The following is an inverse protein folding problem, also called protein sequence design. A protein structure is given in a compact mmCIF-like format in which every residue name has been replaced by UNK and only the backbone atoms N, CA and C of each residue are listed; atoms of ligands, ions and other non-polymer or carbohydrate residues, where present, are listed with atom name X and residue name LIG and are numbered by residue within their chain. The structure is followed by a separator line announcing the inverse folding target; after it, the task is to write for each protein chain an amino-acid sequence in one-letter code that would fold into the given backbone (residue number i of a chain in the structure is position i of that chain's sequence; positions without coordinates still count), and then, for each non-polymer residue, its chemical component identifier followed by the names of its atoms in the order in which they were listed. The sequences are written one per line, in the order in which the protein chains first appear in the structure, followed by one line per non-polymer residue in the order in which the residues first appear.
data_IF_686264994720
#
_entry.id   IF_686264994720
#
_cell.length_a   1.000
_cell.length_b   1.000
_cell.length_c   1.000
_cell.angle_alpha   90.00
_cell.angle_beta   90.00
_cell.angle_gamma   90.00
#
_symmetry.space_group_name_H-M   'P 1'
#
loop_
_entity.id
_entity.type
_entity.pdbx_description
1 polymer ?
#
# COMPACT_ATOMS: atom_id res chain seq x y z
N UNK A 1 0.64 -1.21 -14.64
CA UNK A 1 1.46 0.12 -15.33
C UNK A 1 2.58 0.10 -14.41
N UNK A 2 3.65 0.27 -15.34
CA UNK A 2 4.95 0.44 -14.43
C UNK A 2 5.45 1.79 -15.04
N UNK A 3 5.98 3.19 -14.39
CA UNK A 3 6.28 4.29 -13.96
C UNK A 3 7.60 4.29 -13.52
N UNK A 4 8.86 4.87 -14.63
CA UNK A 4 9.89 5.20 -13.98
C UNK A 4 10.59 5.81 -14.82
N UNK A 5 11.73 6.24 -14.56
CA UNK A 5 13.00 7.33 -14.91
C UNK A 5 12.56 9.04 -14.71
N UNK A 6 11.80 9.32 -13.67
CA UNK A 6 11.27 10.34 -13.40
C UNK A 6 9.86 10.70 -14.12
N UNK A 7 9.45 9.98 -14.74
CA UNK A 7 7.94 9.86 -15.36
C UNK A 7 6.66 10.08 -14.67
N UNK A 8 5.71 10.53 -14.82
CA UNK A 8 4.63 10.84 -13.86
C UNK A 8 3.48 10.31 -14.73
N UNK A 9 3.14 9.37 -13.93
CA UNK A 9 1.65 8.79 -14.10
C UNK A 9 0.37 9.58 -13.58
N UNK A 10 -0.64 10.19 -13.68
CA UNK A 10 -1.87 10.85 -13.55
C UNK A 10 -3.15 9.93 -14.11
N UNK A 11 -3.79 9.73 -12.89
CA UNK A 11 -5.02 8.83 -12.80
C UNK A 11 -6.08 9.30 -12.21
N UNK A 12 -7.10 10.63 -12.80
CA UNK A 12 -8.29 11.29 -12.66
C UNK A 12 -9.49 10.15 -12.35
N UNK A 13 -9.51 8.96 -13.49
CA UNK A 13 -10.84 8.37 -13.48
C UNK A 13 -10.61 6.99 -14.37
N UNK A 14 -11.24 6.03 -14.37
CA UNK A 14 -10.87 4.54 -14.68
C UNK A 14 -10.81 3.72 -14.04
N UNK A 15 -10.69 2.68 -14.71
CA UNK A 15 -9.70 1.59 -13.88
C UNK A 15 -8.15 0.56 -14.32
N UNK A 16 -7.95 0.38 -13.31
CA UNK A 16 -6.92 -0.68 -13.19
C UNK A 16 -7.42 -1.61 -12.72
N UNK A 17 -7.59 -2.77 -12.98
CA UNK A 17 -8.17 -4.21 -12.58
C UNK A 17 -7.92 -5.15 -13.46
N UNK A 18 -7.48 -6.45 -12.36
CA UNK A 18 -7.22 -7.88 -12.54
C UNK A 18 -6.03 -8.15 -13.25
N UNK A 19 -5.20 -7.37 -12.94
CA UNK A 19 -3.70 -7.45 -13.60
C UNK A 19 -2.57 -8.28 -12.60
N UNK A 20 -1.83 -8.60 -12.81
CA UNK A 20 -0.78 -9.65 -12.32
C UNK A 20 0.29 -9.22 -12.42
N UNK A 21 1.25 -9.05 -11.47
CA UNK A 21 2.79 -8.77 -11.60
C UNK A 21 3.92 -9.63 -10.45
N UNK A 22 4.78 -9.72 -10.61
CA UNK A 22 5.77 -10.18 -9.21
C UNK A 22 5.87 -9.23 -8.56
N UNK A 23 5.66 -7.65 -8.68
CA UNK A 23 5.71 -6.50 -7.50
C UNK A 23 4.63 -5.74 -8.40
N UNK A 24 3.76 -4.53 -7.30
CA UNK A 24 3.21 -3.81 -8.09
C UNK A 24 2.20 -4.47 -8.98
N UNK A 25 0.99 -4.94 -8.51
CA UNK A 25 0.33 -5.71 -9.85
C UNK A 25 -0.68 -4.81 -10.45
N UNK A 26 -1.01 -4.07 -9.88
CA UNK A 26 -1.84 -2.49 -10.56
C UNK A 26 -0.78 -1.64 -11.23
N UNK A 27 0.26 -1.31 -10.10
CA UNK A 27 1.24 0.04 -10.30
C UNK A 27 2.03 -0.20 -9.98
N UNK A 28 3.41 -0.03 -10.70
CA UNK A 28 4.60 -0.23 -10.24
C UNK A 28 5.71 1.64 -10.63
N UNK A 29 6.02 1.77 -9.57
CA UNK A 29 6.74 3.48 -9.38
C UNK A 29 8.27 2.97 -9.22
N UNK A 30 9.06 3.63 -9.83
CA UNK A 30 10.47 3.08 -9.50
C UNK A 30 11.26 4.92 -9.87
N UNK A 31 12.47 4.76 -9.88
CA UNK A 31 13.55 5.00 -10.43
C UNK A 31 13.44 6.89 -10.25
N UNK A 32 12.86 7.50 -9.27
CA UNK A 32 11.96 8.61 -9.19
C UNK A 32 11.12 9.13 -10.01
N UNK A 33 10.24 7.95 -10.22
CA UNK A 33 8.95 8.30 -11.10
C UNK A 33 7.73 8.58 -10.16
N UNK A 34 6.47 9.47 -10.61
CA UNK A 34 5.72 9.69 -9.28
C UNK A 34 3.98 9.14 -10.22
N UNK A 35 3.26 8.91 -8.84
CA UNK A 35 1.89 8.41 -9.26
C UNK A 35 1.11 9.01 -8.26
N UNK A 36 0.03 9.63 -9.77
CA UNK A 36 -0.76 11.11 -9.03
C UNK A 36 -2.06 10.05 -8.92
N UNK A 37 -3.15 9.77 -7.97
CA UNK A 37 -4.44 9.03 -7.93
C UNK A 37 -5.60 10.35 -7.56
N UNK A 38 -6.30 11.22 -7.93
CA UNK A 38 -6.65 11.82 -7.93
C UNK A 38 -8.46 11.77 -8.12
N UNK A 39 -8.40 10.02 -8.52
CA UNK A 39 -10.41 9.98 -9.15
C UNK A 39 -9.36 8.17 -9.83
N UNK A 40 -10.85 7.43 -9.99
CA UNK A 40 -10.87 6.26 -10.23
C UNK A 40 -10.17 4.57 -9.55
N UNK A 41 -10.35 3.99 -10.08
CA UNK A 41 -10.17 2.29 -9.15
C UNK A 41 -9.02 1.72 -9.56
N UNK A 42 -8.38 1.23 -8.51
CA UNK A 42 -7.09 0.34 -8.37
C UNK A 42 -7.14 -0.86 -7.89
N UNK A 43 -7.95 -1.96 -8.58
CA UNK A 43 -8.65 -3.40 -8.07
C UNK A 43 -8.45 -4.53 -8.38
N UNK A 44 -8.36 -5.76 -7.54
CA UNK A 44 -8.45 -6.76 -7.51
C UNK A 44 -6.82 -7.29 -8.76
N UNK A 45 -6.14 -6.64 -7.98
CA UNK A 45 -4.53 -6.78 -8.63
C UNK A 45 -3.59 -7.27 -7.74
N UNK A 46 -3.03 -7.97 -8.15
CA UNK A 46 -1.84 -9.11 -7.65
C UNK A 46 -0.36 -8.87 -7.40
N UNK A 47 0.57 -8.88 -6.74
CA UNK A 47 2.20 -8.90 -6.39
C UNK A 47 2.01 -10.46 -6.06
N UNK A 48 2.66 -11.24 -7.23
CA UNK A 48 2.67 -12.81 -6.96
C UNK A 48 3.65 -12.90 -6.04
N UNK A 49 5.12 -12.44 -5.58
CA UNK A 49 5.77 -12.80 -5.33
C UNK A 49 6.65 -11.40 -4.29
N UNK A 50 6.07 -9.91 -4.81
CA UNK A 50 6.80 -9.11 -4.08
C UNK A 50 5.96 -8.36 -3.54
N UNK A 51 6.12 -6.97 -3.24
CA UNK A 51 5.70 -5.91 -2.30
C UNK A 51 4.24 -5.36 -3.53
N UNK A 52 3.07 -4.56 -2.66
CA UNK A 52 2.14 -3.63 -3.59
C UNK A 52 1.28 -3.85 -4.58
N UNK A 53 0.04 -5.27 -4.12
CA UNK A 53 -0.88 -5.78 -4.83
C UNK A 53 -1.62 -4.96 -5.94
N UNK A 54 -2.13 -3.63 -5.25
CA UNK A 54 -2.11 -2.79 -6.01
C UNK A 54 -1.13 -1.59 -6.55
N UNK A 55 -0.79 -1.16 -5.59
CA UNK A 55 0.74 -0.20 -5.98
C UNK A 55 1.78 -0.14 -5.06
N UNK A 56 3.28 -0.65 -5.87
CA UNK A 56 4.32 -0.04 -5.49
C UNK A 56 4.89 0.99 -5.82
N UNK A 57 5.14 1.72 -4.81
CA UNK A 57 5.95 3.29 -4.70
C UNK A 57 7.53 2.51 -4.01
N UNK A 58 8.75 2.09 -4.80
CA UNK A 58 10.06 2.20 -5.07
C UNK A 58 11.13 3.09 -5.30
N UNK A 59 11.54 3.65 -4.32
CA UNK A 59 12.15 4.65 -5.13
C UNK A 59 11.47 5.93 -5.99
N UNK A 60 10.31 6.66 -5.53
CA UNK A 60 9.86 7.62 -5.96
C UNK A 60 8.54 8.16 -5.29
N UNK A 61 7.45 8.92 -5.66
CA UNK A 61 6.72 9.82 -5.38
C UNK A 61 5.28 9.44 -5.44
N UNK A 62 4.22 9.52 -4.18
CA UNK A 62 2.84 9.20 -4.82
C UNK A 62 2.08 10.47 -3.77
N UNK A 63 1.10 10.68 -4.43
CA UNK A 63 -0.27 11.46 -4.27
C UNK A 63 -1.14 11.09 -4.42
N UNK A 64 -1.98 10.84 -3.94
CA UNK A 64 -3.33 10.33 -3.54
C UNK A 64 -4.82 11.11 -2.77
N UNK A 65 -5.05 12.08 -3.43
CA UNK A 65 -6.64 12.99 -3.28
C UNK A 65 -7.90 12.32 -3.63
N UNK A 66 -8.20 11.55 -3.65
CA UNK A 66 -9.53 10.60 -3.91
C UNK A 66 -8.68 9.13 -4.96
N UNK A 67 -10.46 8.75 -5.43
CA UNK A 67 -10.37 7.45 -6.12
C UNK A 67 -10.17 6.11 -4.51
N UNK A 68 -10.05 5.02 -5.23
CA UNK A 68 -9.81 3.93 -4.37
C UNK A 68 -8.77 2.98 -5.01
N UNK A 69 -7.95 1.76 -4.08
CA UNK A 69 -7.74 1.04 -4.06
C UNK A 69 -8.01 -0.16 -3.10
N UNK A 70 -8.88 -0.94 -3.70
CA UNK A 70 -9.48 -1.88 -3.44
C UNK A 70 -9.56 -3.62 -3.72
N UNK A 71 -9.56 -4.43 -2.53
CA UNK A 71 -9.18 -5.84 -2.90
C UNK A 71 -7.94 -5.72 -3.97
N UNK A 72 -6.99 -5.53 -3.77
CA UNK A 72 -5.66 -6.03 -4.56
C UNK A 72 -4.80 -6.75 -3.28
N UNK A 73 -4.46 -7.97 -3.55
CA UNK A 73 -3.50 -8.85 -3.50
C UNK A 73 -1.87 -9.06 -2.97
N UNK A 74 -0.99 -9.06 -2.27
CA UNK A 74 0.33 -9.17 -2.08
C UNK A 74 0.74 -10.49 -1.48
N UNK A 75 0.49 -11.48 -2.69
CA UNK A 75 0.12 -12.97 -2.35
C UNK A 75 1.66 -13.61 -0.97
N UNK A 76 2.64 -13.01 -1.89
CA UNK A 76 3.90 -12.85 -0.96
C UNK A 76 4.76 -12.09 -0.14
N UNK A 77 4.12 -10.94 -0.43
CA UNK A 77 4.64 -9.78 -0.14
C UNK A 77 4.16 -8.49 0.89
N UNK A 78 4.31 -7.62 1.13
CA UNK A 78 3.87 -6.78 1.92
C UNK A 78 2.85 -5.49 1.04
N UNK A 79 1.72 -4.67 1.75
CA UNK A 79 1.29 -4.14 1.36
C UNK A 79 0.09 -3.84 0.62
N UNK A 80 -0.87 -5.02 0.90
CA UNK A 80 -1.38 -5.32 -0.57
C UNK A 80 -2.56 -4.23 -0.93
N UNK A 81 -2.77 -2.82 -0.43
CA UNK A 81 -2.64 -1.97 -1.38
C UNK A 81 -1.97 -1.35 -1.49
N UNK A 82 -1.33 -0.92 -1.02
CA UNK A 82 0.16 0.19 -0.91
C UNK A 82 1.61 -0.07 -0.14
N UNK A 83 2.39 -0.64 -0.96
CA UNK A 83 3.53 -0.14 -0.13
C UNK A 83 4.52 0.65 -1.00
N UNK A 84 4.89 1.32 0.12
CA UNK A 84 6.20 2.56 0.12
C UNK A 84 7.55 2.18 0.49
N UNK A 85 8.44 2.02 -0.19
CA UNK A 85 9.65 1.30 0.16
C UNK A 85 10.53 2.60 -0.08
N UNK A 86 11.42 2.85 0.47
CA UNK A 86 12.62 4.16 0.04
C UNK A 86 11.48 5.09 -0.69
N UNK A 87 10.55 5.72 -0.64
CA UNK A 87 9.83 6.58 -1.11
C UNK A 87 9.95 7.65 -0.30
N UNK A 88 10.37 8.71 -0.88
CA UNK A 88 10.75 10.10 -0.87
C UNK A 88 9.33 11.01 -0.19
N UNK A 89 8.66 10.88 -1.11
CA UNK A 89 7.43 11.37 -0.40
C UNK A 89 6.36 10.89 -0.95
N UNK A 90 5.26 10.69 0.23
CA UNK A 90 4.01 9.98 -0.25
C UNK A 90 2.92 10.73 0.57
N UNK A 91 1.68 10.95 0.39
CA UNK A 91 0.46 11.84 0.99
C UNK A 91 -0.54 11.31 0.01
N UNK A 92 -1.30 10.50 1.15
CA UNK A 92 -3.05 10.21 0.88
C UNK A 92 -3.94 11.23 1.86
N UNK A 93 -4.32 12.61 0.72
CA UNK A 93 -5.59 13.14 1.13
C UNK A 93 -7.14 12.96 1.28
N UNK A 94 -7.16 11.95 0.42
CA UNK A 94 -8.62 11.44 0.21
C UNK A 94 -8.85 10.04 -0.26
N UNK A 95 -9.95 9.69 -0.27
CA UNK A 95 -10.52 8.26 -0.81
C UNK A 95 -10.06 7.51 -0.05
N UNK A 96 -10.60 5.80 -0.17
CA UNK A 96 -10.47 4.49 0.28
C UNK A 96 -8.96 3.75 0.14
N UNK A 97 -8.73 2.98 0.56
CA UNK A 97 -7.98 1.76 0.97
C UNK A 97 -8.38 0.77 1.65
N UNK A 98 -9.17 -0.10 0.94
CA UNK A 98 -10.30 -1.14 1.53
C UNK A 98 -10.18 -2.64 1.39
N UNK A 99 -10.20 -3.94 1.98
CA UNK A 99 -10.23 -4.62 1.78
C UNK A 99 -9.21 -5.64 0.90
N UNK A 100 -7.71 -4.76 1.10
CA UNK A 100 -6.35 -5.68 0.62
C UNK A 100 -6.10 -6.43 1.46
N UNK A 101 -5.64 -7.48 1.24
CA UNK A 101 -4.75 -8.42 1.52
C UNK A 101 -3.11 -8.55 1.47
N UNK A 102 -2.21 -8.53 2.81
CA UNK A 102 -0.83 -9.06 2.10
C UNK A 102 -0.45 -10.45 3.14
N UNK A 103 0.36 -11.69 2.82
CA UNK A 103 1.02 -12.77 3.25
C UNK A 103 1.91 -11.85 3.82
N UNK A 104 1.87 -10.60 4.32
CA UNK A 104 3.15 -10.36 4.87
C UNK A 104 3.17 -9.31 5.95
N UNK A 105 3.46 -8.33 5.60
CA UNK A 105 2.81 -6.99 6.83
C UNK A 105 2.22 -5.91 5.73
N UNK A 106 1.03 -5.03 6.84
CA UNK A 106 0.38 -4.44 5.96
C UNK A 106 -0.55 -4.46 5.16
N UNK A 107 -1.29 -5.13 5.19
CA UNK A 107 -2.86 -5.68 4.47
C UNK A 107 -3.24 -4.33 4.06
N UNK A 108 -3.59 -3.17 3.87
CA UNK A 108 -3.82 -1.55 3.49
C UNK A 108 -2.32 -1.30 3.02
N UNK A 109 -1.54 -0.76 4.11
CA UNK A 109 -0.02 -0.18 3.61
C UNK A 109 0.74 -0.78 4.52
N UNK A 110 2.18 -0.72 3.31
CA UNK A 110 3.41 -1.03 4.01
C UNK A 110 4.21 0.17 4.02
N UNK A 111 4.43 0.65 5.21
CA UNK A 111 5.66 1.68 5.02
C UNK A 111 7.07 1.62 5.68
N UNK A 112 8.23 1.68 4.65
CA UNK A 112 9.45 0.56 4.78
C UNK A 112 10.68 1.79 4.12
N UNK A 113 11.65 1.43 4.54
CA UNK A 113 13.03 1.65 4.12
C UNK A 113 12.86 3.19 3.82
N UNK A 114 12.56 3.82 5.34
CA UNK A 114 12.70 5.26 5.42
C UNK A 114 11.91 5.92 5.24
N UNK A 115 10.91 5.08 4.05
CA UNK A 115 9.97 5.98 3.64
C UNK A 115 8.59 7.38 4.56
N UNK A 116 8.41 8.28 3.98
CA UNK A 116 7.64 9.45 4.63
C UNK A 116 6.25 9.27 4.29
N UNK A 117 5.20 8.65 5.08
CA UNK A 117 3.72 9.03 4.24
C UNK A 117 3.13 9.95 5.62
N UNK A 118 2.30 10.71 4.99
CA UNK A 118 1.43 11.57 5.46
C UNK A 118 -0.05 11.36 4.99
N UNK A 119 -0.76 11.54 5.85
CA UNK A 119 -2.17 11.09 6.22
C UNK A 119 -3.40 12.81 6.61
N UNK A 120 -4.22 12.58 5.64
CA UNK A 120 -4.94 13.82 6.19
C UNK A 120 -6.37 14.02 5.06
N UNK A 121 -7.40 14.44 5.59
CA UNK A 121 -8.46 14.37 4.84
C UNK A 121 -9.58 13.65 5.16
N UNK A 122 -10.10 13.33 4.57
CA UNK A 122 -10.92 11.91 4.65
C UNK A 122 -10.77 10.82 4.10
N UNK A 123 -9.60 9.90 4.12
CA UNK A 123 -9.01 9.08 4.00
C UNK A 123 -10.03 8.31 4.93
N UNK A 124 -10.03 6.51 4.03
CA UNK A 124 -10.80 5.36 4.97
C UNK A 124 -9.63 4.22 4.41
N UNK A 125 -9.39 3.89 5.76
CA UNK A 125 -8.48 2.74 5.65
C UNK A 125 -9.27 1.06 6.39
N UNK A 126 -9.69 0.68 5.66
CA UNK A 126 -10.51 0.03 6.19
C UNK A 126 -10.96 -1.78 5.45
N UNK A 127 -11.27 -2.61 6.73
CA UNK A 127 -11.27 -3.73 6.10
C UNK A 127 -9.95 -4.83 5.44
N UNK A 128 -9.12 -3.99 5.58
CA UNK A 128 -7.64 -4.43 5.17
C UNK A 128 -6.85 -5.67 6.03
N UNK A 129 -6.68 -6.93 5.17
CA UNK A 129 -6.40 -8.28 6.44
C UNK A 129 -4.49 -8.40 6.21
N UNK A 130 -3.63 -8.46 7.29
CA UNK A 130 -2.60 -9.27 6.91
C UNK A 130 -2.30 -10.28 7.69
N UNK A 131 -2.14 -11.70 6.69
CA UNK A 131 -2.18 -12.51 7.43
C UNK A 131 -0.44 -13.43 7.42
N UNK A 132 -0.40 -14.31 8.10
CA UNK A 132 0.68 -15.27 7.98
C UNK A 132 0.41 -16.37 6.67
N UNK A 133 1.61 -16.15 6.40
CA UNK A 133 1.63 -17.36 5.17
C UNK A 133 2.42 -18.65 6.21
N UNK A 134 1.87 -19.74 6.29
CA UNK A 134 1.98 -20.85 7.40
C UNK A 134 3.80 -21.52 7.02
N UNK A 135 3.95 -21.33 5.71
CA UNK A 135 5.31 -22.01 5.40
C UNK A 135 6.78 -20.73 5.52
N UNK A 136 6.52 -19.39 5.66
CA UNK A 136 7.56 -18.53 6.25
C UNK A 136 7.74 -18.29 7.43
N UNK A 137 8.81 -19.18 8.00
CA UNK A 137 9.35 -19.24 8.84
C UNK A 137 10.74 -17.92 8.80
N UNK A 138 10.31 -17.05 10.37
CA UNK A 138 10.95 -16.10 10.60
C UNK A 138 10.94 -14.66 10.17
N UNK A 139 10.04 -14.17 9.38
CA UNK A 139 9.67 -12.73 8.52
C UNK A 139 8.38 -12.39 9.71
N UNK A 140 8.56 -10.92 10.15
CA UNK A 140 7.49 -10.34 10.33
C UNK A 140 6.39 -10.76 9.67
N UNK A 141 5.16 -11.14 9.69
CA UNK A 141 4.02 -11.50 8.85
C UNK A 141 2.47 -11.19 9.78
N UNK A 142 1.72 -10.83 8.77
CA UNK A 142 0.46 -10.52 9.63
C UNK A 142 0.08 -9.76 10.82
N UNK A 143 1.19 -8.96 10.45
CA UNK A 143 1.24 -7.37 11.06
C UNK A 143 0.99 -6.45 10.38
N UNK A 144 0.07 -5.02 10.97
CA UNK A 144 -0.55 -4.14 10.39
C UNK A 144 -1.69 -4.09 9.70
N UNK A 145 -2.63 -5.06 10.21
CA UNK A 145 -3.77 -5.40 8.96
C UNK A 145 -4.31 -4.24 8.21
N UNK A 146 -4.36 -3.01 8.61
CA UNK A 146 -4.62 -1.39 7.91
C UNK A 146 -3.36 -1.14 7.57
N UNK A 147 -2.58 -0.25 8.46
CA UNK A 147 -0.65 -0.01 8.47
C UNK A 147 -0.22 -0.66 9.49
N UNK A 148 1.30 -0.96 8.18
CA UNK A 148 2.05 -1.32 8.67
C UNK A 148 3.81 -0.02 8.74
N UNK A 149 4.43 0.06 9.36
CA UNK A 149 5.54 1.05 9.27
C UNK A 149 7.05 0.47 9.97
N UNK A 150 7.86 0.32 9.39
CA UNK A 150 8.98 -0.29 9.81
C UNK A 150 10.61 -0.21 8.79
N UNK A 151 11.43 -0.28 9.29
CA UNK A 151 12.65 -0.08 9.05
C UNK A 151 12.72 1.55 8.44
N UNK A 152 12.86 2.29 9.66
CA UNK A 152 13.05 3.65 9.77
C UNK A 152 11.53 4.20 8.98
N UNK A 153 10.59 3.93 8.71
CA UNK A 153 9.84 4.11 8.19
C UNK A 153 8.63 5.32 9.16
N UNK A 154 7.69 6.22 8.53
CA UNK A 154 7.03 7.37 9.09
C UNK A 154 6.32 7.79 9.23
N UNK A 155 4.62 7.54 9.70
CA UNK A 155 3.63 7.89 9.38
C UNK A 155 3.09 9.11 10.26
N UNK A 156 2.79 9.85 9.79
CA UNK A 156 1.97 11.17 10.49
C UNK A 156 0.25 11.06 9.38
N UNK A 157 -0.65 11.06 10.87
CA UNK A 157 -1.84 11.34 10.30
C UNK A 157 -2.68 12.28 11.35
N UNK A 158 -2.94 13.25 10.61
CA UNK A 158 -3.80 14.08 11.39
C UNK A 158 -5.58 13.96 10.67
N UNK A 159 -6.26 13.83 9.79
CA UNK A 159 -7.49 13.02 9.63
C UNK A 159 -7.97 11.98 9.26
N UNK A 160 -9.14 11.59 9.07
CA UNK A 160 -9.05 10.23 8.18
C UNK A 160 -9.56 9.18 9.38
N UNK A 161 -9.85 7.57 8.82
CA UNK A 161 -10.40 6.78 9.69
C UNK A 161 -9.20 5.37 9.69
N UNK A 162 -8.83 4.91 10.34
CA UNK A 162 -8.32 3.08 10.20
C UNK A 162 -9.29 2.66 11.02
N UNK A 163 -9.80 1.56 10.72
CA UNK A 163 -11.16 0.86 11.38
C UNK A 163 -11.31 -0.70 10.54
N UNK A 164 -12.06 -1.56 10.98
CA UNK A 164 -12.44 -2.92 11.07
C UNK A 164 -10.99 -3.57 10.00
N UNK A 165 -10.13 -3.52 10.51
CA UNK A 165 -8.71 -4.19 9.97
C UNK A 165 -8.32 -5.02 10.71
N UNK A 166 -7.54 -5.95 10.13
CA UNK A 166 -7.78 -7.47 10.73
C UNK A 166 -6.01 -7.68 10.34
N UNK A 167 -5.12 -8.02 11.41
CA UNK A 167 -3.96 -8.58 11.45
C UNK A 167 -4.05 -9.88 12.24
N UNK A 168 -3.25 -10.71 11.58
CA UNK A 168 -3.24 -12.35 12.73
C UNK A 168 -2.58 -12.38 14.14
N UNK A 169 -1.26 -11.74 13.61
CA UNK A 169 -0.74 -11.56 14.68
C UNK A 169 -0.85 -9.90 15.38
N UNK A 170 -0.35 -8.84 15.12
CA UNK A 170 -0.14 -7.86 16.17
C UNK A 170 -0.77 -6.37 14.98
N UNK A 171 -1.63 -5.42 15.99
CA UNK A 171 -1.74 -4.10 15.41
C UNK A 171 -2.55 -4.69 14.25
N UNK A 172 -4.10 -4.69 14.38
CA UNK A 172 -4.95 -4.82 13.45
C UNK A 172 -5.13 -3.45 12.69
N UNK A 173 -5.51 -2.44 12.99
CA UNK A 173 -5.29 -0.94 13.00
C UNK A 173 -3.76 -0.48 12.59
N UNK A 174 -3.17 -0.35 13.48
CA UNK A 174 -1.04 -0.15 12.76
C UNK A 174 -0.59 -0.63 13.48
N UNK A 175 0.76 -0.62 13.00
CA UNK A 175 1.63 -1.39 13.99
C UNK A 175 2.68 -0.90 13.31
N UNK A 176 3.82 -0.29 14.44
CA UNK A 176 4.92 0.44 14.19
C UNK A 176 5.94 -0.48 14.77
N UNK A 177 6.63 -1.11 13.91
CA UNK A 177 8.41 -1.87 14.36
C UNK A 177 9.42 -0.93 13.45
N UNK A 178 9.93 -0.23 14.37
CA UNK A 178 11.37 0.48 14.01
C UNK A 178 12.45 0.52 14.61
#
# INVERSE_FOLDING_TARGET
VYVLNSSIFNMYGGEISGNRADAGGGVYVTRGGGFNLSGGQIKENEASSGDGGGVLIDNGVFYMTGGSIDNNDAESGNGGGIALRYAYFAAISGGGITYNSANGVGGGICVSGGSQLTISGGVSIESNKAFLKEDQDERPSGQGGGIYVGDGGKVTMTHGRIWSNFAKSSGGGVLMAG
#
